data_IF_331969744310
#
_entry.id   IF_331969744310
#
_cell.length_a   1.000
_cell.length_b   1.000
_cell.length_c   1.000
_cell.angle_alpha   90.00
_cell.angle_beta   90.00
_cell.angle_gamma   90.00
#
_symmetry.space_group_name_H-M   'P 1'
#
loop_
_entity.id
_entity.type
_entity.pdbx_description
1 polymer ?
#
# COMPACT_ATOMS: atom_id res chain seq x y z
N UNK A 1 -2.98 35.44 45.97
CA UNK A 1 -0.91 35.46 45.79
C UNK A 1 -0.67 34.64 45.22
N UNK A 2 -1.25 33.12 45.55
CA UNK A 2 -0.47 31.91 45.77
C UNK A 2 -0.27 31.15 44.71
N UNK A 3 -1.20 31.05 43.41
CA UNK A 3 -1.43 30.44 42.35
C UNK A 3 -0.31 30.94 40.91
N UNK A 4 0.51 32.13 41.20
CA UNK A 4 1.82 32.36 40.28
C UNK A 4 2.61 31.57 40.20
N UNK A 5 3.10 31.10 41.74
CA UNK A 5 4.96 30.47 41.82
C UNK A 5 4.33 29.30 41.20
N UNK A 6 3.69 28.25 41.11
CA UNK A 6 3.56 26.94 40.37
C UNK A 6 3.70 26.95 39.03
N UNK A 7 2.99 27.75 38.36
CA UNK A 7 3.04 27.89 36.84
C UNK A 7 4.76 28.54 36.55
N UNK A 8 5.12 29.14 37.28
CA UNK A 8 6.20 29.71 36.99
C UNK A 8 7.62 28.73 37.26
N UNK A 9 7.52 28.27 38.34
CA UNK A 9 8.64 26.86 38.50
C UNK A 9 8.43 25.87 36.75
N UNK A 10 6.76 25.81 36.80
CA UNK A 10 6.56 24.68 35.80
C UNK A 10 7.77 25.58 34.48
N UNK A 11 7.17 26.70 34.21
CA UNK A 11 7.84 27.19 33.22
C UNK A 11 9.53 27.05 33.05
N UNK A 12 9.95 27.22 33.95
CA UNK A 12 11.41 27.44 34.39
C UNK A 12 11.74 26.13 33.74
N UNK A 13 11.19 24.86 34.29
CA UNK A 13 11.80 23.38 34.13
C UNK A 13 11.83 23.23 32.53
N UNK A 14 10.76 23.93 31.49
CA UNK A 14 10.49 23.49 30.41
C UNK A 14 11.13 24.37 29.76
N UNK A 15 12.03 25.43 30.03
CA UNK A 15 12.98 26.62 29.30
C UNK A 15 13.97 25.55 29.46
N UNK A 16 14.69 25.00 30.53
CA UNK A 16 15.66 24.63 30.97
C UNK A 16 16.08 23.08 30.08
N UNK A 17 14.87 22.39 29.66
CA UNK A 17 14.88 21.46 29.12
C UNK A 17 15.19 21.60 27.43
N UNK A 18 14.82 22.71 26.82
CA UNK A 18 14.56 23.20 25.89
C UNK A 18 15.79 23.92 25.52
N UNK A 19 17.06 23.90 26.52
CA UNK A 19 18.77 24.31 26.33
C UNK A 19 19.08 22.95 26.80
N UNK A 20 18.77 22.35 27.03
CA UNK A 20 19.94 20.83 27.26
C UNK A 20 18.85 19.99 25.54
N UNK A 21 18.02 20.09 24.95
CA UNK A 21 17.79 19.34 23.95
C UNK A 21 18.37 20.09 23.09
N UNK A 22 18.51 21.54 22.72
CA UNK A 22 19.56 22.08 21.63
C UNK A 22 20.91 21.97 21.96
N UNK A 23 21.53 21.80 23.12
CA UNK A 23 22.39 20.86 23.12
C UNK A 23 22.49 19.65 22.95
N UNK A 24 22.35 19.19 23.06
CA UNK A 24 22.03 17.47 22.20
C UNK A 24 22.07 17.83 20.76
N UNK A 25 21.32 18.29 20.01
CA UNK A 25 21.17 18.52 18.76
C UNK A 25 22.64 19.02 18.32
N UNK A 26 23.06 20.06 19.40
CA UNK A 26 24.36 20.53 18.53
C UNK A 26 25.59 19.54 18.49
N UNK A 27 25.82 19.24 19.92
CA UNK A 27 26.61 18.02 19.57
C UNK A 27 26.40 16.60 18.50
N UNK A 28 25.72 16.34 18.78
CA UNK A 28 25.44 15.06 17.55
C UNK A 28 25.43 15.72 16.47
N UNK A 29 24.72 17.13 15.76
CA UNK A 29 25.57 17.77 14.65
C UNK A 29 27.28 17.82 14.62
N UNK A 30 27.41 18.18 15.32
CA UNK A 30 29.14 18.42 15.55
C UNK A 30 29.89 17.11 15.25
N UNK A 31 29.54 16.29 16.06
CA UNK A 31 29.83 14.67 15.78
C UNK A 31 29.86 13.80 14.12
N UNK A 32 28.38 14.42 13.68
CA UNK A 32 27.68 14.62 12.40
C UNK A 32 28.71 14.51 10.87
N UNK A 33 29.09 16.12 11.73
CA UNK A 33 30.52 16.99 11.13
C UNK A 33 31.58 16.02 10.81
N UNK A 34 32.25 16.12 12.08
CA UNK A 34 32.94 15.46 12.29
C UNK A 34 33.62 13.64 11.46
N UNK A 35 32.30 13.23 11.69
CA UNK A 35 32.27 12.04 10.85
C UNK A 35 32.04 12.32 9.22
N UNK A 36 31.75 13.01 8.57
CA UNK A 36 31.66 13.60 7.29
C UNK A 36 33.01 13.49 7.11
N UNK A 37 33.67 14.52 7.89
CA UNK A 37 35.25 15.08 7.29
C UNK A 37 36.40 13.77 7.41
N UNK A 38 36.41 12.84 8.34
CA UNK A 38 37.13 11.72 8.29
C UNK A 38 36.78 10.85 7.50
N UNK A 39 35.37 10.68 7.14
CA UNK A 39 34.98 10.26 5.77
C UNK A 39 35.80 10.33 4.66
N UNK A 40 35.80 12.32 4.53
CA UNK A 40 36.35 12.76 3.19
C UNK A 40 37.86 12.44 3.62
N UNK A 41 38.53 12.80 4.30
CA UNK A 41 39.98 12.59 4.68
C UNK A 41 40.14 11.08 4.45
N UNK A 42 39.75 10.14 4.99
CA UNK A 42 39.74 8.62 4.87
C UNK A 42 39.71 8.47 2.96
N UNK A 43 38.80 8.92 2.48
CA UNK A 43 38.93 8.47 0.84
C UNK A 43 39.46 9.14 0.10
N UNK A 44 40.68 10.40 0.79
CA UNK A 44 41.51 10.98 0.08
C UNK A 44 42.63 10.26 -0.02
N UNK A 45 43.20 9.92 1.31
CA UNK A 45 44.20 9.21 2.04
C UNK A 45 44.08 7.41 0.68
N UNK A 46 43.12 6.86 0.71
CA UNK A 46 42.83 5.95 -0.22
C UNK A 46 43.20 6.23 -1.33
N UNK A 47 42.83 7.29 -1.91
CA UNK A 47 42.74 7.38 -3.15
C UNK A 47 44.38 7.97 -3.56
N UNK A 48 45.11 8.39 -2.48
CA UNK A 48 46.57 8.70 -2.87
C UNK A 48 47.12 7.54 -2.79
N UNK A 49 47.35 6.51 -1.81
CA UNK A 49 47.34 4.96 -2.19
C UNK A 49 47.76 4.33 -3.17
N UNK A 50 46.40 4.55 -3.68
CA UNK A 50 46.40 3.84 -5.14
C UNK A 50 46.61 4.78 -6.14
N UNK A 51 47.06 5.69 -6.06
CA UNK A 51 47.75 7.32 -7.26
C UNK A 51 49.10 6.40 -7.08
N UNK A 52 49.71 6.39 -5.53
CA UNK A 52 51.33 5.82 -5.75
C UNK A 52 51.43 4.31 -5.97
N UNK A 53 51.02 3.31 -5.40
CA UNK A 53 50.71 2.43 -5.93
C UNK A 53 50.67 2.07 -7.37
N UNK A 54 49.60 2.98 -7.85
CA UNK A 54 49.70 2.67 -9.80
C UNK A 54 51.33 3.50 -9.92
N UNK A 55 51.72 4.39 -10.07
CA UNK A 55 53.09 4.79 -10.10
C UNK A 55 54.03 4.20 -9.65
N UNK A 56 54.28 3.23 -8.90
CA UNK A 56 55.24 2.35 -8.57
C UNK A 56 55.16 1.32 -9.35
N UNK A 57 54.15 0.65 -9.99
CA UNK A 57 53.64 -0.33 -10.80
C UNK A 57 54.14 0.44 -12.18
N UNK A 58 53.38 1.55 -12.63
CA UNK A 58 53.88 1.84 -13.94
C UNK A 58 55.19 2.45 -14.29
N UNK A 59 56.18 2.49 -13.18
CA UNK A 59 57.77 2.27 -12.82
C UNK A 59 58.09 1.35 -13.13
N UNK A 60 57.81 0.14 -12.11
CA UNK A 60 58.34 -0.78 -12.64
C UNK A 60 58.42 -1.74 -13.91
N UNK A 61 57.04 -1.44 -14.43
CA UNK A 61 56.93 -1.92 -15.97
C UNK A 61 57.83 -1.34 -17.16
N UNK A 62 58.17 0.16 -16.78
CA UNK A 62 59.04 0.90 -17.48
C UNK A 62 60.01 0.34 -17.68
N UNK A 63 60.63 -0.15 -16.22
CA UNK A 63 62.07 -1.07 -15.67
C UNK A 63 62.32 -2.19 -16.48
N UNK A 64 61.17 -2.75 -16.39
CA UNK A 64 61.03 -4.06 -16.75
C UNK A 64 61.54 -4.14 -18.41
N UNK A 65 60.63 -3.01 -19.19
CA UNK A 65 60.73 -3.05 -20.54
C UNK A 65 62.01 -2.19 -20.82
N UNK A 66 62.63 -1.84 -20.30
CA UNK A 66 63.75 -0.98 -20.73
C UNK A 66 65.09 -2.14 -20.40
N UNK A 67 64.94 -2.80 -19.87
CA UNK A 67 65.72 -4.11 -18.91
C UNK A 67 65.70 -5.70 -20.27
N UNK A 68 64.51 -5.31 -20.48
CA UNK A 68 64.04 -6.40 -22.02
C UNK A 68 64.42 -6.31 -23.16
N UNK A 69 65.09 -5.33 -23.25
CA UNK A 69 65.57 -4.46 -24.37
C UNK A 69 67.17 -4.68 -25.02
N UNK A 70 67.75 -5.41 -23.83
CA UNK A 70 69.21 -5.62 -23.82
C UNK A 70 69.69 -6.89 -23.81
N UNK A 71 69.02 -7.76 -23.77
CA UNK A 71 69.44 -9.48 -24.49
C UNK A 71 68.54 -10.15 -24.02
N UNK A 72 67.57 -10.80 -25.01
CA UNK A 72 67.50 -12.42 -25.10
C UNK A 72 68.24 -13.46 -24.69
N UNK A 73 68.34 -13.41 -23.47
CA UNK A 73 68.94 -14.70 -22.97
C UNK A 73 68.01 -15.41 -21.96
N UNK A 74 68.50 -16.90 -22.44
CA UNK A 74 67.33 -17.49 -21.24
C UNK A 74 67.22 -17.69 -19.52
N UNK A 75 68.10 -16.67 -19.28
CA UNK A 75 67.93 -16.25 -17.93
C UNK A 75 66.89 -15.39 -17.40
N UNK A 76 65.37 -14.64 -18.11
CA UNK A 76 64.59 -14.31 -17.80
C UNK A 76 63.66 -15.09 -16.67
N UNK A 77 64.08 -16.36 -16.75
CA UNK A 77 63.42 -17.77 -15.73
C UNK A 77 63.58 -17.16 -14.43
N UNK A 78 64.43 -16.84 -14.40
CA UNK A 78 65.21 -16.22 -12.71
C UNK A 78 64.61 -14.81 -12.19
N UNK A 79 63.90 -14.08 -13.10
CA UNK A 79 63.50 -12.86 -12.53
C UNK A 79 61.99 -13.09 -11.59
N UNK A 80 62.01 -14.30 -11.08
CA UNK A 80 60.88 -14.88 -10.42
C UNK A 80 60.81 -14.28 -8.97
N UNK A 81 61.91 -13.68 -8.22
CA UNK A 81 62.16 -13.68 -6.74
C UNK A 81 61.78 -11.94 -6.66
N UNK A 82 61.71 -10.52 -7.37
CA UNK A 82 61.96 -9.42 -7.53
C UNK A 82 60.55 -9.15 -7.35
N UNK A 83 59.97 -10.21 -8.65
CA UNK A 83 58.44 -9.79 -8.68
C UNK A 83 58.05 -10.59 -7.92
N UNK A 84 57.90 -11.62 -7.04
CA UNK A 84 57.04 -12.07 -5.96
C UNK A 84 57.49 -11.27 -4.94
N UNK A 85 58.08 -10.73 -4.32
CA UNK A 85 59.03 -9.91 -3.30
C UNK A 85 57.90 -8.16 -3.76
N UNK A 86 57.85 -7.85 -5.12
CA UNK A 86 57.14 -6.65 -5.38
C UNK A 86 55.60 -6.99 -5.19
N UNK A 87 55.43 -8.42 -5.03
CA UNK A 87 54.03 -8.72 -5.10
C UNK A 87 53.11 -8.87 -3.71
N UNK A 88 54.00 -9.74 -3.20
CA UNK A 88 53.77 -9.59 -1.95
C UNK A 88 53.90 -8.40 -0.74
N UNK A 89 54.71 -7.46 -0.92
CA UNK A 89 54.37 -5.74 -0.34
C UNK A 89 53.51 -5.17 -0.98
N UNK A 90 52.86 -5.31 -2.19
CA UNK A 90 51.26 -5.02 -2.91
C UNK A 90 50.48 -5.75 -1.66
N UNK A 91 50.49 -6.79 -2.12
CA UNK A 91 49.48 -7.68 -0.78
C UNK A 91 49.23 -7.25 0.47
N UNK A 92 50.56 -7.13 1.48
CA UNK A 92 50.35 -6.50 2.64
C UNK A 92 49.86 -5.49 3.29
N UNK A 93 50.11 -4.99 1.98
CA UNK A 93 49.85 -3.12 2.09
C UNK A 93 48.25 -3.53 2.28
N UNK A 94 47.79 -4.29 1.43
CA UNK A 94 46.38 -4.02 0.93
C UNK A 94 45.52 -4.94 2.10
N UNK A 95 46.30 -5.60 2.65
CA UNK A 95 45.34 -6.15 3.91
C UNK A 95 45.15 -5.54 4.98
N UNK A 96 46.84 -4.75 5.25
CA UNK A 96 46.67 -3.67 5.88
C UNK A 96 45.98 -2.39 5.93
N UNK A 97 45.48 -2.05 4.77
CA UNK A 97 44.76 -1.05 4.45
C UNK A 97 43.04 -1.43 4.82
N UNK A 98 43.21 -2.53 4.13
CA UNK A 98 41.29 -3.50 4.60
C UNK A 98 41.03 -3.57 6.02
N UNK A 99 42.24 -3.59 6.55
CA UNK A 99 41.97 -4.16 8.29
C UNK A 99 41.75 -2.47 8.84
N UNK A 100 42.15 -1.56 8.73
CA UNK A 100 41.91 0.00 9.42
C UNK A 100 40.59 0.54 8.48
N UNK A 101 40.21 -0.10 7.50
CA UNK A 101 38.52 0.63 6.98
C UNK A 101 37.24 -0.57 7.84
N UNK A 102 37.65 -1.74 8.14
CA UNK A 102 37.25 -2.71 8.72
C UNK A 102 36.87 -2.48 10.62
N UNK A 103 38.18 -1.90 11.11
CA UNK A 103 37.95 -1.96 12.63
C UNK A 103 37.48 -0.20 12.86
N UNK A 104 37.45 0.50 12.35
CA UNK A 104 37.03 2.01 12.76
C UNK A 104 35.28 2.10 12.37
N UNK A 105 34.23 1.47 12.31
CA UNK A 105 32.82 1.28 11.71
C UNK A 105 32.31 0.69 13.36
N UNK A 106 32.89 -0.82 13.66
CA UNK A 106 32.14 -1.46 14.16
C UNK A 106 32.83 -1.48 15.83
N UNK A 107 33.87 -1.02 16.28
CA UNK A 107 34.46 -0.57 17.10
C UNK A 107 33.50 1.21 17.91
N UNK A 108 33.44 1.97 16.98
CA UNK A 108 33.15 3.07 16.60
C UNK A 108 31.39 3.18 17.26
N UNK A 109 30.85 2.84 16.74
CA UNK A 109 29.22 2.04 17.14
C UNK A 109 29.24 1.39 18.09
N UNK A 110 30.05 0.58 18.56
CA UNK A 110 30.09 -0.16 20.06
C UNK A 110 30.30 0.97 20.97
N UNK A 111 31.44 2.37 20.71
CA UNK A 111 31.78 2.65 22.10
C UNK A 111 30.45 3.74 22.61
N UNK A 112 29.76 4.25 20.96
CA UNK A 112 29.06 5.15 20.88
C UNK A 112 27.71 4.94 21.89
N UNK A 113 27.10 3.12 21.75
CA UNK A 113 26.24 2.58 22.47
C UNK A 113 26.61 1.83 23.38
N UNK A 114 27.47 2.03 24.06
CA UNK A 114 28.35 1.53 25.68
C UNK A 114 28.07 2.93 25.92
N UNK A 115 28.25 3.95 25.62
CA UNK A 115 28.80 5.29 26.41
C UNK A 115 27.06 5.57 26.08
N UNK A 116 25.96 5.87 25.06
CA UNK A 116 25.04 5.95 25.44
C UNK A 116 24.05 4.93 26.43
N UNK A 117 24.49 3.51 26.33
CA UNK A 117 23.66 2.50 27.53
C UNK A 117 23.55 2.69 28.98
N UNK A 118 25.10 3.53 29.31
CA UNK A 118 24.97 3.30 30.80
C UNK A 118 25.04 5.14 30.93
N UNK A 119 24.43 5.83 30.50
CA UNK A 119 23.61 7.07 31.25
C UNK A 119 22.83 6.81 31.78
N UNK A 120 22.87 7.54 33.28
CA UNK A 120 21.90 7.42 34.44
C UNK A 120 20.66 8.03 33.74
N UNK A 121 20.90 9.13 32.97
CA UNK A 121 19.37 9.92 32.51
C UNK A 121 18.77 9.06 31.43
N UNK A 122 19.17 8.32 30.89
CA UNK A 122 18.67 7.32 29.97
C UNK A 122 17.86 6.37 30.24
N UNK A 123 18.30 5.51 31.77
CA UNK A 123 17.51 4.67 32.30
C UNK A 123 16.56 5.32 33.19
N UNK A 124 16.43 6.04 33.57
CA UNK A 124 15.18 7.45 33.91
C UNK A 124 14.27 7.86 32.96
N UNK A 125 14.97 7.97 31.85
CA UNK A 125 14.01 8.61 31.07
C UNK A 125 13.40 6.90 30.08
N UNK A 126 14.02 5.91 30.40
CA UNK A 126 13.26 4.79 30.03
C UNK A 126 11.77 4.55 30.45
N UNK A 127 11.87 4.60 32.31
CA UNK A 127 11.40 4.39 32.92
C UNK A 127 10.15 5.65 33.22
N UNK A 128 10.13 6.39 32.60
CA UNK A 128 9.51 7.57 32.50
C UNK A 128 8.26 7.45 31.46
N UNK A 129 9.16 6.74 30.21
CA UNK A 129 8.08 6.65 28.95
C UNK A 129 7.76 5.64 29.25
N UNK A 130 8.32 4.23 29.90
CA UNK A 130 7.34 3.10 30.39
C UNK A 130 6.16 3.46 31.21
N UNK A 131 5.95 4.60 32.09
CA UNK A 131 4.88 5.22 33.11
C UNK A 131 4.16 5.82 32.35
N UNK A 132 4.41 6.52 31.42
CA UNK A 132 3.48 7.59 30.34
C UNK A 132 2.74 6.08 29.13
N UNK A 133 3.32 5.43 29.32
CA UNK A 133 2.67 4.36 27.94
C UNK A 133 1.57 3.64 28.28
N UNK A 134 2.07 3.24 30.13
CA UNK A 134 0.93 2.24 30.35
C UNK A 134 -1.07 2.75 30.55
N UNK A 135 -1.02 3.86 30.17
CA UNK A 135 -2.68 4.19 29.71
C UNK A 135 -3.23 3.59 28.41
N UNK A 136 -2.01 3.98 27.29
CA UNK A 136 -2.21 3.60 26.14
C UNK A 136 -2.74 2.04 25.51
N UNK A 137 -1.08 0.99 27.16
CA UNK A 137 -1.42 -0.26 26.90
C UNK A 137 -2.93 -0.93 27.28
N UNK A 138 -2.98 -0.24 28.05
CA UNK A 138 -4.58 -0.31 29.00
C UNK A 138 -6.02 0.14 27.73
N UNK A 139 -5.51 0.58 26.67
CA UNK A 139 -6.34 0.83 26.00
C UNK A 139 -6.53 -0.25 24.86
N UNK A 140 -5.25 -0.11 24.56
CA UNK A 140 -4.91 -1.64 23.48
C UNK A 140 -5.27 -2.69 23.87
N UNK A 141 -5.67 -2.82 24.92
CA UNK A 141 -5.98 -4.35 25.55
C UNK A 141 -7.79 -3.98 25.54
N UNK A 142 -8.80 -3.11 25.64
CA UNK A 142 -9.69 -2.91 25.87
C UNK A 142 -10.30 -2.44 23.53
N UNK A 143 -9.23 -2.83 23.06
CA UNK A 143 -9.56 -2.87 21.75
C UNK A 143 -9.41 -3.98 21.26
N UNK A 144 -8.35 -5.09 21.83
CA UNK A 144 -8.89 -6.60 21.82
C UNK A 144 -9.56 -7.83 21.72
N UNK A 145 -10.63 -6.74 22.67
CA UNK A 145 -12.09 -7.47 23.11
C UNK A 145 -13.56 -6.93 22.29
N UNK A 146 -13.30 -6.43 21.36
CA UNK A 146 -13.60 -6.06 19.88
C UNK A 146 -14.81 -7.30 19.25
N UNK A 147 -13.67 -7.95 18.95
CA UNK A 147 -14.31 -9.33 18.25
C UNK A 147 -15.45 -10.24 18.87
N UNK A 148 -15.03 -10.48 20.03
CA UNK A 148 -16.15 -10.32 20.59
C UNK A 148 -17.73 -10.17 21.03
N UNK A 149 -17.47 -8.72 20.85
CA UNK A 149 -18.87 -7.77 20.33
C UNK A 149 -19.54 -8.19 19.04
N UNK A 150 -18.42 -8.27 18.35
CA UNK A 150 -19.15 -8.74 16.75
C UNK A 150 -19.52 -9.67 16.61
N UNK A 151 -19.24 -11.30 17.47
CA UNK A 151 -19.67 -12.09 17.81
C UNK A 151 -21.75 -12.37 17.73
N UNK A 152 -21.58 -11.35 19.44
CA UNK A 152 -22.67 -11.31 19.64
C UNK A 152 -24.05 -10.49 18.91
N UNK A 153 -23.68 -9.79 18.25
CA UNK A 153 -24.03 -8.88 16.94
C UNK A 153 -24.84 -9.71 16.02
N UNK A 154 -24.15 -10.38 15.70
CA UNK A 154 -23.66 -11.50 14.70
C UNK A 154 -25.44 -12.38 14.98
N UNK A 155 -25.09 -13.05 16.13
CA UNK A 155 -26.25 -13.73 17.06
C UNK A 155 -27.49 -12.82 16.82
N UNK A 156 -27.77 -12.16 17.43
CA UNK A 156 -28.68 -11.20 17.33
C UNK A 156 -29.37 -10.28 16.00
N UNK A 157 -28.24 -10.56 15.07
CA UNK A 157 -28.89 -10.46 13.48
C UNK A 157 -29.76 -11.63 13.13
N UNK A 158 -28.87 -13.04 13.83
CA UNK A 158 -29.96 -14.12 13.22
C UNK A 158 -31.33 -14.61 13.64
N UNK A 159 -31.77 -13.68 15.22
CA UNK A 159 -32.60 -13.94 15.70
C UNK A 159 -34.09 -12.68 15.32
N UNK A 160 -33.65 -11.85 14.02
CA UNK A 160 -34.31 -11.20 13.86
C UNK A 160 -34.63 -11.53 12.42
N UNK A 161 -35.30 -12.80 12.49
CA UNK A 161 -36.11 -13.33 11.25
C UNK A 161 -37.71 -13.07 11.29
N UNK A 162 -38.35 -12.09 11.10
CA UNK A 162 -38.97 -11.74 11.17
C UNK A 162 -39.60 -11.98 9.65
N UNK A 163 -40.77 -12.79 9.58
CA UNK A 163 -41.55 -13.30 7.81
C UNK A 163 -42.38 -12.26 7.56
N UNK A 164 -41.78 -11.46 6.62
CA UNK A 164 -41.31 -10.78 5.36
C UNK A 164 -43.21 -10.32 5.21
N UNK A 165 -44.09 -11.58 5.09
CA UNK A 165 -45.30 -12.08 5.00
C UNK A 165 -46.27 -10.37 5.61
N UNK A 166 -45.72 -10.50 7.49
CA UNK A 166 -46.24 -10.25 8.35
C UNK A 166 -46.23 -8.50 8.70
N UNK A 167 -44.77 -8.05 8.24
CA UNK A 167 -44.40 -6.32 7.52
C UNK A 167 -45.34 -6.09 6.49
N UNK A 168 -45.68 -6.82 5.23
CA UNK A 168 -46.20 -6.37 4.44
C UNK A 168 -47.78 -5.96 5.13
N UNK A 169 -48.59 -7.05 5.42
CA UNK A 169 -49.99 -7.01 6.62
C UNK A 169 -50.18 -5.54 7.46
N UNK A 170 -48.77 -5.46 7.90
CA UNK A 170 -48.87 -4.21 8.73
C UNK A 170 -48.54 -2.77 7.87
N UNK A 171 -48.07 -3.01 7.09
CA UNK A 171 -47.96 -1.73 6.58
C UNK A 171 -49.29 -1.32 5.40
N UNK A 172 -49.46 -2.58 4.91
CA UNK A 172 -50.80 -2.32 4.27
C UNK A 172 -51.93 -1.63 4.88
N UNK A 173 -52.14 -2.10 6.54
CA UNK A 173 -52.78 -1.78 6.73
C UNK A 173 -52.83 -0.01 7.75
N UNK A 174 -51.67 0.53 7.49
CA UNK A 174 -51.02 1.44 7.82
C UNK A 174 -51.32 2.93 6.83
N UNK A 175 -50.88 2.52 6.02
CA UNK A 175 -51.51 2.58 4.12
C UNK A 175 -52.60 3.14 4.17
N UNK A 176 -54.02 2.22 3.85
CA UNK A 176 -55.19 2.24 4.28
C UNK A 176 -55.93 2.73 5.59
N UNK A 177 -55.07 3.09 6.67
CA UNK A 177 -55.61 3.83 8.03
C UNK A 177 -55.32 5.62 7.41
N UNK A 178 -54.38 6.05 6.86
CA UNK A 178 -53.81 6.44 6.90
C UNK A 178 -54.90 7.57 5.90
N UNK A 179 -54.38 6.62 4.35
CA UNK A 179 -55.35 6.68 3.21
C UNK A 179 -56.80 7.76 3.77
N UNK A 180 -57.76 6.70 4.66
CA UNK A 180 -59.19 6.93 5.09
C UNK A 180 -59.41 8.58 5.94
N UNK A 181 -58.03 8.84 6.53
CA UNK A 181 -57.49 9.73 7.26
C UNK A 181 -57.84 11.08 5.97
N UNK A 182 -57.48 10.83 4.98
CA UNK A 182 -57.25 12.21 4.24
C UNK A 182 -58.32 12.48 3.25
N UNK A 183 -59.08 13.43 3.81
CA UNK A 183 -60.09 14.69 2.97
C UNK A 183 -60.33 14.68 1.95
N UNK A 184 -59.04 14.65 1.33
CA UNK A 184 -58.82 14.92 -0.42
C UNK A 184 -59.59 12.76 -1.11
N UNK A 185 -59.30 12.10 0.04
CA UNK A 185 -59.65 10.55 -0.67
C UNK A 185 -60.96 10.85 -0.71
N UNK A 186 -61.63 10.89 0.32
CA UNK A 186 -62.73 11.36 0.68
C UNK A 186 -64.33 11.68 -0.15
N UNK A 187 -63.24 13.71 -0.62
CA UNK A 187 -63.57 14.11 -1.65
C UNK A 187 -63.45 13.61 -3.26
N UNK A 188 -62.54 12.51 -2.95
CA UNK A 188 -62.42 12.57 -4.58
C UNK A 188 -63.28 10.73 -5.08
N UNK A 189 -63.91 10.17 -3.72
CA UNK A 189 -64.83 8.90 -4.21
C UNK A 189 -66.11 9.94 -4.06
N UNK A 190 -66.37 10.63 -3.37
CA UNK A 190 -67.54 11.45 -3.36
C UNK A 190 -67.99 11.59 -4.56
N UNK A 191 -66.63 12.91 -5.90
CA UNK A 191 -67.26 13.21 -6.98
C UNK A 191 -67.44 12.17 -8.16
N UNK A 192 -66.50 10.62 -7.75
CA UNK A 192 -67.02 9.92 -8.38
C UNK A 192 -68.08 8.88 -8.36
N UNK A 193 -68.51 8.94 -7.21
CA UNK A 193 -70.41 8.96 -6.97
C UNK A 193 -71.10 9.66 -7.48
N UNK A 194 -70.82 11.01 -7.63
CA UNK A 194 -71.29 11.74 -8.16
C UNK A 194 -71.86 11.44 -9.76
N UNK A 195 -70.28 11.99 -10.37
CA UNK A 195 -70.49 11.52 -11.61
C UNK A 195 -71.41 10.57 -12.42
N UNK A 196 -70.85 9.35 -11.20
CA UNK A 196 -71.74 8.00 -11.87
C UNK A 196 -73.59 8.40 -11.98
N UNK A 197 -73.69 9.19 -10.78
CA UNK A 197 -75.46 9.32 -10.54
C UNK A 197 -75.88 10.54 -11.55
N UNK A 198 -74.84 11.29 -12.21
CA UNK A 198 -75.28 11.86 -13.25
C UNK A 198 -75.52 11.10 -14.91
N UNK A 199 -74.60 10.78 -15.25
CA UNK A 199 -74.68 9.65 -16.03
C UNK A 199 -75.86 8.29 -15.94
N UNK A 200 -76.62 8.27 -14.99
CA UNK A 200 -78.07 7.00 -14.59
C UNK A 200 -78.80 8.04 -15.36
N UNK A 201 -79.19 9.07 -15.14
CA UNK A 201 -80.52 9.60 -15.60
C UNK A 201 -80.11 11.25 -16.55
N UNK A 202 -79.98 11.53 -17.38
CA UNK A 202 -79.33 12.75 -17.99
C UNK A 202 -80.83 13.79 -17.61
N UNK A 203 -82.24 13.50 -18.01
CA UNK A 203 -83.29 14.49 -17.98
C UNK A 203 -84.21 15.18 -16.90
N UNK A 204 -83.80 14.72 -15.64
CA UNK A 204 -84.65 14.74 -13.99
C UNK A 204 -84.73 16.05 -13.55
N UNK A 205 -83.34 16.50 -13.63
CA UNK A 205 -83.70 18.39 -13.06
C UNK A 205 -82.90 19.33 -13.40
N UNK A 206 -83.07 19.97 -14.74
CA UNK A 206 -82.92 20.98 -15.61
C UNK A 206 -84.24 22.23 -14.87
N UNK A 207 -84.28 22.53 -14.18
CA UNK A 207 -85.21 23.50 -13.78
C UNK A 207 -84.71 24.75 -13.27
N UNK A 208 -85.13 25.68 -14.14
CA UNK A 208 -85.13 27.20 -14.19
C UNK A 208 -84.40 27.51 -13.53
N UNK A 209 -83.31 27.38 -12.85
CA UNK A 209 -82.39 28.43 -11.97
C UNK A 209 -80.65 27.67 -12.53
N UNK A 210 -80.59 28.16 -14.09
CA UNK A 210 -79.31 27.88 -14.40
C UNK A 210 -78.51 29.25 -13.91
N UNK A 211 -77.54 28.85 -12.98
CA UNK A 211 -76.41 30.05 -12.98
C UNK A 211 -76.00 30.96 -14.11
N UNK A 212 -75.35 32.10 -15.01
CA UNK A 212 -75.05 32.67 -16.02
C UNK A 212 -73.90 31.39 -15.86
N UNK A 213 -73.46 31.17 -17.48
CA UNK A 213 -72.40 30.40 -18.37
C UNK A 213 -71.38 30.47 -17.78
N UNK A 214 -71.04 32.19 -16.95
CA UNK A 214 -69.85 32.61 -16.30
C UNK A 214 -69.60 32.35 -14.78
N UNK A 215 -70.46 30.95 -14.48
CA UNK A 215 -70.25 30.80 -12.91
C UNK A 215 -69.62 29.30 -13.18
N UNK A 216 -70.19 28.83 -14.66
CA UNK A 216 -69.53 27.17 -14.62
C UNK A 216 -68.53 27.54 -15.31
N UNK A 217 -67.80 29.03 -15.17
CA UNK A 217 -66.09 29.03 -15.82
C UNK A 217 -64.89 28.87 -14.78
N UNK A 218 -65.25 29.72 -13.40
CA UNK A 218 -64.54 29.48 -12.40
C UNK A 218 -63.62 28.43 -11.88
N UNK A 219 -64.89 26.97 -11.39
CA UNK A 219 -64.66 25.86 -10.82
C UNK A 219 -63.79 24.68 -12.24
N UNK A 220 -64.37 25.37 -13.54
CA UNK A 220 -63.11 24.61 -14.61
C UNK A 220 -62.24 25.10 -14.50
N UNK A 221 -61.87 26.68 -14.73
CA UNK A 221 -60.50 27.19 -14.35
C UNK A 221 -59.78 26.33 -13.76
N UNK A 222 -60.10 26.75 -12.36
CA UNK A 222 -59.81 25.96 -11.04
C UNK A 222 -59.09 24.42 -10.88
N UNK A 223 -59.83 23.79 -11.46
CA UNK A 223 -59.57 22.34 -11.69
C UNK A 223 -58.83 21.90 -13.12
N UNK A 224 -58.63 23.29 -13.92
CA UNK A 224 -58.10 22.89 -15.50
C UNK A 224 -56.39 23.53 -14.42
N UNK A 225 -56.19 24.41 -13.47
CA UNK A 225 -55.18 24.84 -12.97
C UNK A 225 -54.57 23.77 -11.91
N UNK A 226 -55.68 23.50 -11.03
CA UNK A 226 -55.18 21.90 -10.08
C UNK A 226 -54.54 20.67 -10.81
N UNK A 227 -55.24 20.52 -12.28
CA UNK A 227 -54.43 19.50 -12.78
C UNK A 227 -53.86 19.70 -13.57
N UNK A 228 -53.15 21.38 -14.23
CA UNK A 228 -51.66 21.44 -14.56
C UNK A 228 -50.70 21.13 -13.33
N UNK A 229 -50.99 21.95 -12.34
CA UNK A 229 -50.30 21.49 -11.17
C UNK A 229 -49.72 20.55 -10.70
N UNK A 230 -50.84 19.38 -10.96
CA UNK A 230 -50.59 17.69 -10.79
C UNK A 230 -49.53 16.95 -12.09
N UNK A 231 -49.41 17.60 -12.86
CA UNK A 231 -49.32 17.39 -13.99
C UNK A 231 -47.63 17.75 -13.49
N UNK A 232 -47.65 19.32 -13.65
CA UNK A 232 -46.36 19.74 -13.06
C UNK A 232 -45.43 19.08 -11.68
N UNK A 233 -46.19 18.66 -10.80
CA UNK A 233 -45.70 17.69 -9.78
C UNK A 233 -44.94 16.29 -10.30
N UNK A 234 -45.71 15.82 -10.93
CA UNK A 234 -45.80 14.69 -11.78
C UNK A 234 -44.63 14.54 -12.71
N UNK A 235 -44.06 15.15 -13.60
CA UNK A 235 -43.02 15.67 -14.34
C UNK A 235 -41.68 15.84 -13.75
N UNK A 236 -42.12 16.52 -11.98
CA UNK A 236 -41.01 16.38 -11.76
C UNK A 236 -40.08 15.02 -10.89
N UNK A 237 -41.61 13.98 -10.85
CA UNK A 237 -41.06 12.72 -10.30
C UNK A 237 -40.41 12.25 -11.02
N UNK A 238 -40.81 12.51 -12.20
CA UNK A 238 -40.33 11.35 -13.85
C UNK A 238 -38.89 12.09 -13.88
N UNK A 239 -38.50 13.36 -13.88
CA UNK A 239 -37.62 13.67 -13.79
C UNK A 239 -36.51 13.48 -12.85
N UNK A 240 -37.37 13.41 -11.71
CA UNK A 240 -35.91 12.28 -10.61
C UNK A 240 -35.73 11.18 -10.72
N UNK A 241 -37.30 10.08 -11.72
CA UNK A 241 -36.85 8.45 -11.54
C UNK A 241 -35.93 8.23 -12.67
N UNK A 242 -35.70 9.33 -13.52
CA UNK A 242 -34.73 9.52 -15.04
C UNK A 242 -33.44 9.04 -15.05
N UNK A 243 -33.37 10.37 -13.78
CA UNK A 243 -32.38 10.67 -13.49
C UNK A 243 -31.35 9.22 -12.18
N UNK A 244 -32.34 9.02 -11.33
CA UNK A 244 -32.09 7.60 -10.86
C UNK A 244 -31.74 6.33 -11.80
N UNK A 245 -32.37 6.07 -12.45
CA UNK A 245 -32.47 5.20 -13.44
C UNK A 245 -30.65 5.61 -14.23
N UNK A 246 -30.90 6.60 -14.84
CA UNK A 246 -29.61 6.75 -15.63
C UNK A 246 -27.99 6.82 -14.40
N UNK A 247 -28.53 7.10 -13.44
CA UNK A 247 -27.37 6.71 -12.42
C UNK A 247 -26.90 5.28 -11.94
N UNK A 248 -28.14 4.30 -12.59
CA UNK A 248 -28.21 2.94 -11.81
C UNK A 248 -27.73 2.65 -13.55
N UNK A 249 -28.35 2.98 -14.67
CA UNK A 249 -27.48 2.41 -16.11
C UNK A 249 -25.76 2.34 -15.92
N UNK A 250 -25.19 3.88 -15.06
CA UNK A 250 -24.22 4.07 -15.17
C UNK A 250 -23.60 2.88 -14.30
N UNK A 251 -23.54 2.12 -13.36
CA UNK A 251 -23.58 1.23 -12.37
C UNK A 251 -23.25 -0.08 -12.60
N UNK A 252 -24.24 -0.54 -13.30
CA UNK A 252 -24.90 -1.76 -13.15
C UNK A 252 -25.38 -2.30 -14.85
N UNK A 253 -25.35 -3.27 -15.53
CA UNK A 253 -25.72 -3.56 -17.19
C UNK A 253 -26.50 -4.02 -17.64
N UNK A 254 -27.61 -4.49 -16.29
CA UNK A 254 -28.54 -5.27 -16.22
C UNK A 254 -29.12 -4.94 -14.82
N UNK A 255 -30.31 -4.55 -14.43
CA UNK A 255 -30.80 -4.35 -13.29
C UNK A 255 -32.33 -4.84 -13.78
N UNK A 256 -32.24 -6.03 -13.35
CA UNK A 256 -33.36 -7.22 -13.62
C UNK A 256 -34.67 -6.06 -12.83
N UNK A 257 -34.81 -5.70 -11.47
CA UNK A 257 -35.59 -4.86 -10.52
C UNK A 257 -35.02 -3.56 -10.27
N UNK A 258 -35.83 -2.56 -9.79
CA UNK A 258 -35.07 -1.30 -9.42
C UNK A 258 -34.89 -1.65 -8.30
N UNK A 259 -36.04 -2.40 -7.22
CA UNK A 259 -36.15 -2.05 -5.79
C UNK A 259 -35.44 -3.23 -5.29
N UNK A 260 -34.66 -4.53 -5.78
CA UNK A 260 -34.24 -4.88 -5.52
C UNK A 260 -32.56 -5.67 -6.90
N UNK A 261 -31.25 -4.16 -6.09
CA UNK A 261 -30.39 -4.38 -6.70
C UNK A 261 -29.45 -5.85 -6.08
N UNK A 262 -29.41 -6.45 -5.40
CA UNK A 262 -29.16 -7.95 -4.92
C UNK A 262 -28.98 -8.59 -6.09
N UNK A 263 -29.80 -8.60 -7.66
CA UNK A 263 -29.47 -9.24 -8.63
C UNK A 263 -29.02 -8.69 -9.87
N UNK A 264 -28.81 -7.71 -9.19
CA UNK A 264 -27.93 -6.57 -10.85
C UNK A 264 -26.81 -6.91 -10.75
N UNK A 265 -26.64 -6.79 -11.99
CA UNK A 265 -25.28 -7.01 -12.36
C UNK A 265 -24.41 -5.86 -12.59
N UNK A 266 -23.10 -5.79 -12.09
CA UNK A 266 -22.49 -4.71 -12.37
C UNK A 266 -21.90 -4.47 -13.88
N UNK A 267 -22.03 -3.58 -14.30
CA UNK A 267 -20.95 -3.64 -15.49
C UNK A 267 -19.51 -3.26 -15.55
N UNK A 268 -19.13 -4.37 -16.55
CA UNK A 268 -17.34 -4.26 -16.52
C UNK A 268 -17.13 -2.59 -16.79
N UNK A 269 -16.91 -2.23 -16.13
CA UNK A 269 -16.02 -0.63 -16.36
C UNK A 269 -14.60 -0.66 -17.30
N UNK A 270 -14.42 -1.49 -17.98
CA UNK A 270 -13.75 -1.69 -19.11
C UNK A 270 -13.96 -2.42 -19.88
N UNK A 271 -15.40 -2.83 -20.45
CA UNK A 271 -15.94 -3.61 -21.50
C UNK A 271 -15.29 -2.85 -23.18
N UNK A 272 -15.73 -1.80 -22.80
CA UNK A 272 -15.34 -0.71 -24.09
C UNK A 272 -13.83 -0.18 -24.01
N UNK A 273 -12.93 -0.74 -23.04
CA UNK A 273 -11.23 -0.05 -23.66
C UNK A 273 -10.56 -1.75 -24.23
N UNK A 274 -9.95 -1.23 -25.45
CA UNK A 274 -9.47 -2.17 -26.08
C UNK A 274 -8.39 -3.19 -25.57
N UNK A 275 -8.27 -4.43 -25.82
CA UNK A 275 -7.37 -5.28 -24.93
C UNK A 275 -5.93 -4.86 -24.53
N UNK A 276 -5.20 -4.15 -25.82
CA UNK A 276 -3.92 -3.46 -25.35
C UNK A 276 -3.90 -2.50 -24.73
N UNK A 277 -4.75 -1.96 -24.37
CA UNK A 277 -5.03 -0.68 -23.37
C UNK A 277 -5.26 -1.64 -22.11
N UNK A 278 -5.09 -2.39 -21.95
CA UNK A 278 -5.45 -3.28 -20.44
C UNK A 278 -4.27 -3.86 -19.88
N UNK A 279 -3.29 -4.47 -20.76
CA UNK A 279 -1.83 -4.89 -20.49
C UNK A 279 -1.42 -3.81 -19.76
N UNK A 280 -0.22 -4.49 -18.79
CA UNK A 280 0.08 -3.25 -17.69
C UNK A 280 1.56 -3.99 -17.80
N UNK A 281 2.71 -3.11 -18.31
CA UNK A 281 4.10 -3.67 -17.76
C UNK A 281 4.56 -3.33 -16.62
N UNK A 282 5.41 -3.54 -16.09
CA UNK A 282 6.18 -3.11 -14.71
C UNK A 282 7.38 -4.03 -14.11
N UNK A 283 7.47 -3.49 -13.09
CA UNK A 283 8.54 -4.70 -12.20
C UNK A 283 8.54 -4.23 -10.63
N UNK A 284 9.14 -5.10 -9.63
CA UNK A 284 8.89 -4.86 -8.14
C UNK A 284 10.83 -5.23 -8.38
N UNK A 285 11.19 -4.43 -7.25
CA UNK A 285 12.62 -4.62 -6.59
C UNK A 285 12.36 -5.36 -4.75
N UNK A 286 12.58 -6.29 -4.42
CA UNK A 286 13.09 -6.49 -3.24
C UNK A 286 14.32 -6.22 -2.48
N UNK A 287 14.23 -6.16 -0.80
CA UNK A 287 15.72 -6.32 -0.73
C UNK A 287 15.53 -6.84 0.66
N UNK A 288 16.35 -8.07 0.66
CA UNK A 288 16.05 -8.63 2.18
C UNK A 288 18.32 -8.95 2.46
N UNK A 289 17.96 -7.42 3.64
CA UNK A 289 18.88 -7.22 4.43
C UNK A 289 19.33 -8.48 5.36
N UNK A 290 21.02 -9.02 5.30
CA UNK A 290 21.23 -10.01 5.72
C UNK A 290 22.79 -10.36 5.78
N UNK A 291 22.95 -11.79 6.29
CA UNK A 291 24.57 -12.17 5.73
C UNK A 291 24.23 -13.71 5.62
N UNK A 292 24.13 -13.68 3.70
CA UNK A 292 23.89 -12.90 2.96
C UNK A 292 22.90 -11.88 2.50
N UNK A 293 23.24 -10.87 2.09
CA UNK A 293 22.22 -9.88 1.30
C UNK A 293 22.08 -10.32 -0.31
N UNK A 294 20.00 -10.25 -0.14
CA UNK A 294 19.30 -10.60 -1.41
C UNK A 294 18.85 -9.67 -1.93
N UNK A 295 19.01 -9.45 -3.07
CA UNK A 295 18.36 -8.70 -4.06
C UNK A 295 18.07 -9.12 -5.14
N UNK A 296 16.58 -8.96 -5.23
CA UNK A 296 15.58 -9.69 -6.21
C UNK A 296 14.72 -8.28 -6.80
N UNK A 297 14.97 -8.74 -8.28
CA UNK A 297 14.34 -8.07 -9.76
C UNK A 297 13.35 -8.85 -10.20
N UNK A 298 12.20 -8.31 -10.08
CA UNK A 298 11.15 -8.94 -10.49
C UNK A 298 10.24 -8.14 -12.20
N UNK A 299 10.56 -8.41 -13.07
CA UNK A 299 10.00 -7.98 -14.29
C UNK A 299 8.16 -8.85 -14.10
N UNK A 300 7.49 -7.35 -14.45
CA UNK A 300 5.97 -8.32 -14.26
C UNK A 300 5.12 -7.81 -15.67
N UNK A 301 4.28 -8.44 -15.92
CA UNK A 301 3.00 -8.18 -17.15
C UNK A 301 1.78 -8.63 -16.25
N UNK A 302 0.83 -7.51 -16.52
CA UNK A 302 -0.53 -7.67 -15.57
C UNK A 302 -1.40 -7.48 -16.61
N UNK A 303 -2.69 -8.08 -16.06
CA UNK A 303 -4.28 -7.43 -16.92
C UNK A 303 -5.55 -6.94 -16.37
N UNK A 304 -5.29 -6.03 -16.45
CA UNK A 304 -6.49 -4.89 -15.70
C UNK A 304 -8.15 -6.14 -16.20
N UNK A 305 -8.59 -6.47 -15.32
CA UNK A 305 -9.82 -7.10 -15.68
C UNK A 305 -11.24 -6.47 -15.61
N UNK A 306 -11.25 -5.28 -14.25
CA UNK A 306 -11.94 -3.98 -14.48
C UNK A 306 -10.82 -3.21 -13.52
N UNK A 307 -11.68 -1.85 -13.49
CA UNK A 307 -10.80 -0.70 -13.11
C UNK A 307 -9.99 -1.00 -11.34
N UNK A 308 -10.94 -2.05 -10.79
CA UNK A 308 -9.84 -2.41 -9.61
C UNK A 308 -8.99 -3.33 -9.39
N UNK A 309 -9.80 -4.53 -10.37
CA UNK A 309 -8.77 -5.75 -10.24
C UNK A 309 -7.96 -5.95 -11.60
N UNK A 310 -6.81 -6.20 -11.13
CA UNK A 310 -5.36 -6.92 -12.10
C UNK A 310 -5.23 -8.34 -11.51
N UNK A 311 -5.10 -8.82 -12.51
CA UNK A 311 -3.70 -10.27 -12.24
C UNK A 311 -2.93 -10.24 -13.03
N UNK A 312 -1.79 -11.07 -12.90
CA UNK A 312 -0.48 -11.03 -13.70
C UNK A 312 0.35 -11.71 -13.20
N UNK A 313 1.40 -11.71 -14.26
CA UNK A 313 2.42 -13.04 -13.80
C UNK A 313 3.76 -11.99 -13.50
N UNK A 314 4.78 -12.43 -13.20
CA UNK A 314 5.91 -12.13 -12.84
C UNK A 314 7.55 -12.97 -13.14
N UNK A 315 8.60 -12.64 -13.77
CA UNK A 315 9.13 -13.13 -13.82
C UNK A 315 10.24 -13.13 -12.40
N UNK A 316 10.76 -13.77 -11.77
CA UNK A 316 12.06 -13.40 -10.59
C UNK A 316 13.50 -13.84 -10.63
N UNK A 317 14.53 -12.99 -10.81
CA UNK A 317 15.65 -12.85 -10.70
C UNK A 317 16.27 -12.66 -9.39
N UNK A 318 16.52 -13.13 -7.86
CA UNK A 318 17.46 -13.35 -7.08
C UNK A 318 19.02 -13.31 -7.17
N UNK A 319 19.54 -12.31 -6.84
CA UNK A 319 20.97 -12.42 -6.52
C UNK A 319 21.41 -12.12 -4.95
N UNK A 320 22.77 -13.09 -5.08
CA UNK A 320 22.85 -13.38 -3.64
C UNK A 320 24.00 -13.11 -3.68
N UNK A 321 24.66 -11.87 -2.60
CA UNK A 321 25.54 -10.88 -1.88
C UNK A 321 26.35 -11.33 -0.60
N UNK A 322 27.28 -12.02 -0.74
CA UNK A 322 28.07 -12.79 0.30
C UNK A 322 29.09 -11.84 0.87
N UNK A 323 29.17 -11.11 2.31
CA UNK A 323 30.10 -10.49 2.50
C UNK A 323 31.28 -10.69 2.73
N UNK A 324 31.57 -12.28 2.22
CA UNK A 324 32.83 -12.76 3.07
C UNK A 324 33.71 -13.76 2.09
N UNK A 325 33.62 -12.93 0.89
CA UNK A 325 34.60 -13.34 -0.13
C UNK A 325 35.30 -12.40 -0.46
N UNK A 326 36.91 -12.38 0.51
CA UNK A 326 38.12 -11.53 -0.08
C UNK A 326 38.25 -12.11 -1.52
N UNK A 327 38.64 -11.52 -2.66
CA UNK A 327 39.21 -11.55 -4.22
C UNK A 327 38.52 -12.30 -4.73
N UNK A 328 37.55 -13.25 -4.89
CA UNK A 328 36.97 -14.13 -5.96
C UNK A 328 35.40 -13.51 -5.75
N UNK A 329 34.45 -12.75 -6.70
CA UNK A 329 33.34 -13.39 -6.67
C UNK A 329 32.99 -14.53 -7.24
N UNK A 330 32.79 -15.77 -6.22
CA UNK A 330 31.93 -16.72 -6.95
C UNK A 330 30.63 -16.32 -6.86
N UNK A 331 30.21 -15.96 -8.05
CA UNK A 331 28.82 -15.67 -8.47
C UNK A 331 28.42 -16.81 -8.34
N UNK A 332 27.25 -17.37 -7.32
CA UNK A 332 26.21 -18.48 -6.68
C UNK A 332 25.31 -17.96 -7.75
N UNK A 333 25.49 -18.90 -8.83
CA UNK A 333 24.12 -19.32 -9.84
C UNK A 333 22.94 -18.48 -9.53
N UNK A 334 22.16 -17.56 -10.21
CA UNK A 334 20.98 -16.61 -9.50
C UNK A 334 19.64 -17.62 -9.62
N UNK A 335 19.52 -18.07 -8.31
CA UNK A 335 17.87 -17.98 -8.37
C UNK A 335 17.37 -17.45 -9.34
N UNK A 336 16.20 -18.44 -10.61
CA UNK A 336 14.93 -18.04 -11.15
C UNK A 336 13.89 -18.92 -10.42
N UNK A 337 12.45 -18.23 -11.23
CA UNK A 337 11.77 -18.62 -10.71
C UNK A 337 10.14 -17.76 -11.53
N UNK A 338 8.65 -17.56 -11.08
CA UNK A 338 7.83 -17.18 -11.66
C UNK A 338 7.09 -17.40 -10.54
N UNK A 339 6.17 -15.70 -10.41
CA UNK A 339 5.06 -15.45 -9.87
C UNK A 339 3.47 -15.13 -10.52
N UNK A 340 2.64 -15.93 -10.50
CA UNK A 340 1.20 -15.25 -10.33
C UNK A 340 0.84 -14.60 -9.21
N UNK A 341 0.18 -13.45 -9.62
CA UNK A 341 -0.51 -12.24 -8.60
C UNK A 341 -1.83 -12.00 -8.95
N UNK A 342 -2.67 -11.16 -8.16
CA UNK A 342 -3.99 -10.66 -7.89
C UNK A 342 -3.57 -9.59 -7.16
N UNK A 343 -4.23 -8.43 -7.60
CA UNK A 343 -4.29 -6.94 -6.90
C UNK A 343 -5.59 -6.84 -7.17
N UNK A 344 -6.81 -6.22 -5.91
CA UNK A 344 -7.24 -5.48 -5.84
C UNK A 344 -7.78 -4.17 -4.97
N UNK A 345 -7.83 -3.04 -5.88
CA UNK A 345 -7.98 -1.76 -5.66
C UNK A 345 -8.98 -1.41 -4.43
N UNK A 346 -9.44 -1.52 -3.44
CA UNK A 346 -10.61 -1.29 -2.38
C UNK A 346 -10.74 0.58 -2.29
N UNK A 347 -9.57 1.19 -2.14
CA UNK A 347 -9.41 2.77 -2.16
C UNK A 347 -8.59 3.45 -2.69
N UNK A 348 -8.60 4.48 -3.58
CA UNK A 348 -7.94 4.68 -4.05
C UNK A 348 -6.77 4.45 -4.88
N UNK A 349 -5.56 4.63 -3.85
CA UNK A 349 -4.10 4.21 -3.86
C UNK A 349 -3.77 3.21 -3.52
N UNK A 350 -4.89 2.57 -2.56
CA UNK A 350 -4.43 1.46 -2.23
C UNK A 350 -4.89 0.02 -2.80
N UNK A 351 -4.09 -0.72 -2.33
CA UNK A 351 -4.75 -2.48 -2.82
C UNK A 351 -4.19 -3.56 -1.83
N UNK A 352 -5.34 -4.09 -1.93
CA UNK A 352 -4.47 -5.87 -1.57
C UNK A 352 -4.05 -6.64 -2.92
N UNK A 353 -2.98 -7.31 -2.36
CA UNK A 353 -2.36 -8.36 -3.16
C UNK A 353 -2.33 -9.31 -2.29
N UNK A 354 -2.33 -10.51 -3.65
CA UNK A 354 -1.97 -11.53 -3.19
C UNK A 354 -1.06 -12.23 -4.37
N UNK A 355 -0.64 -13.53 -4.05
CA UNK A 355 0.40 -14.28 -4.94
C UNK A 355 1.00 -15.50 -4.75
N UNK A 356 1.05 -15.70 -5.78
CA UNK A 356 1.60 -17.38 -5.52
C UNK A 356 3.34 -17.63 -6.52
N UNK A 357 4.27 -18.19 -6.35
CA UNK A 357 5.50 -17.86 -6.32
C UNK A 357 6.15 -19.42 -6.29
N UNK A 358 6.90 -19.62 -7.32
CA UNK A 358 7.98 -21.09 -7.90
C UNK A 358 9.26 -20.86 -7.69
N UNK A 359 10.18 -20.70 -7.43
CA UNK A 359 11.36 -20.75 -7.22
C UNK A 359 11.99 -21.76 -7.49
N UNK A 360 13.44 -21.83 -8.41
CA UNK A 360 14.18 -22.87 -8.64
C UNK A 360 15.90 -22.66 -8.25
N UNK A 361 16.55 -22.81 -6.88
CA UNK A 361 17.62 -22.95 -6.73
C UNK A 361 18.43 -23.48 -7.28
N UNK A 362 19.18 -23.25 -7.91
CA UNK A 362 20.64 -23.83 -8.59
C UNK A 362 21.51 -23.23 -7.78
N UNK A 363 21.61 -25.02 -6.67
CA UNK A 363 22.47 -25.14 -5.50
C UNK A 363 23.64 -25.59 -6.50
N UNK A 364 24.86 -25.10 -7.17
CA UNK A 364 26.02 -26.15 -7.31
C UNK A 364 26.74 -26.59 -5.86
N UNK A 365 26.61 -27.62 -5.05
CA UNK A 365 27.19 -28.45 -4.38
C UNK A 365 29.00 -28.45 -4.71
N UNK A 366 29.63 -28.12 -3.67
CA UNK A 366 31.02 -27.85 -4.29
C UNK A 366 31.97 -29.51 -4.52
N UNK A 367 30.86 -30.42 -3.20
CA UNK A 367 31.25 -31.65 -2.63
C UNK A 367 30.62 -33.04 -3.66
N UNK A 368 29.29 -32.58 -4.23
CA UNK A 368 28.73 -33.28 -4.87
C UNK A 368 28.91 -33.11 -6.26
N UNK A 369 29.11 -34.09 -7.62
CA UNK A 369 28.70 -33.29 -8.69
C UNK A 369 26.80 -33.19 -9.40
N UNK A 370 26.41 -33.40 -8.21
CA UNK A 370 24.82 -32.96 -8.52
C UNK A 370 23.96 -32.01 -8.04
N UNK A 371 23.38 -31.32 -9.35
CA UNK A 371 22.83 -30.00 -9.01
C UNK A 371 21.35 -30.71 -8.43
N UNK A 372 21.42 -30.53 -7.07
CA UNK A 372 19.94 -30.61 -7.27
C UNK A 372 19.33 -29.22 -6.58
N UNK A 373 17.92 -29.31 -7.92
CA UNK A 373 17.39 -27.96 -7.88
C UNK A 373 15.52 -28.54 -7.40
N UNK A 374 15.58 -28.45 -6.12
CA UNK A 374 14.53 -28.29 -5.29
C UNK A 374 13.54 -26.97 -5.75
N UNK A 375 12.01 -27.25 -6.23
CA UNK A 375 11.39 -26.03 -6.47
C UNK A 375 10.34 -25.94 -5.31
N UNK A 376 10.92 -24.68 -4.83
CA UNK A 376 10.13 -23.84 -3.73
C UNK A 376 8.86 -22.92 -3.95
N UNK A 377 8.07 -23.67 -3.31
CA UNK A 377 6.83 -22.82 -3.46
C UNK A 377 6.27 -21.86 -2.38
N UNK A 378 6.02 -20.63 -2.61
CA UNK A 378 5.29 -19.22 -1.87
C UNK A 378 4.15 -18.80 -2.25
N UNK A 379 3.63 -18.69 -0.66
CA UNK A 379 2.07 -17.69 -0.90
C UNK A 379 2.18 -16.39 -0.08
N UNK A 380 2.11 -15.50 -0.89
CA UNK A 380 2.03 -14.06 0.23
C UNK A 380 1.23 -13.50 -0.16
N UNK A 381 0.47 -12.67 0.85
CA UNK A 381 -0.95 -11.58 0.57
C UNK A 381 -0.42 -10.65 1.34
N UNK A 382 -1.25 -9.44 1.21
CA UNK A 382 -1.10 -8.22 2.25
C UNK A 382 -1.70 -7.34 1.52
N UNK A 383 -0.91 -5.87 1.94
CA UNK A 383 -1.55 -4.77 1.23
C UNK A 383 -0.38 -3.76 0.27
N UNK A 384 -0.81 -3.21 -0.11
CA UNK A 384 -0.26 -1.99 -0.89
C UNK A 384 -0.37 -0.60 -1.15
N UNK A 385 0.48 0.33 -1.40
CA UNK A 385 0.02 2.01 -2.15
C UNK A 385 0.62 1.33 -3.61
N UNK A 386 -0.23 2.86 -4.12
CA UNK A 386 0.33 3.17 -6.00
C UNK A 386 0.70 4.66 -5.82
N UNK A 387 1.82 5.25 -6.04
CA UNK A 387 1.54 6.81 -6.01
C UNK A 387 2.30 6.67 -7.39
N UNK A 388 1.94 8.26 -7.78
CA UNK A 388 2.36 8.99 -8.99
C UNK A 388 3.99 9.01 -8.95
N UNK A 389 4.87 8.51 -10.02
CA UNK A 389 6.26 9.22 -10.04
C UNK A 389 6.43 10.25 -11.33
N UNK A 390 5.76 9.87 -12.33
CA UNK A 390 5.96 10.66 -13.64
C UNK A 390 4.41 10.74 -14.50
N UNK A 391 4.44 11.19 -15.77
CA UNK A 391 3.23 11.00 -16.30
C UNK A 391 3.42 9.64 -16.89
N UNK A 392 2.49 8.55 -16.78
CA UNK A 392 2.23 6.89 -17.20
C UNK A 392 3.32 6.38 -16.24
N UNK A 393 4.07 7.14 -15.40
CA UNK A 393 4.68 5.90 -14.78
C UNK A 393 3.80 6.16 -12.93
N UNK A 394 3.69 4.81 -12.95
CA UNK A 394 3.65 4.63 -10.70
C UNK A 394 4.13 3.70 -10.49
N UNK A 395 4.75 3.99 -9.25
CA UNK A 395 5.21 3.55 -8.34
C UNK A 395 4.18 2.75 -7.66
N UNK A 396 5.02 1.54 -6.65
CA UNK A 396 4.01 0.58 -5.68
C UNK A 396 5.16 0.77 -4.66
N UNK A 397 4.20 0.41 -3.73
CA UNK A 397 5.30 -0.19 -2.34
C UNK A 397 4.13 -1.55 -1.96
N UNK A 398 4.44 -2.62 -1.46
CA UNK A 398 3.75 -3.71 -1.28
C UNK A 398 4.52 -4.26 -0.04
N UNK A 399 3.89 -4.36 1.08
CA UNK A 399 4.06 -4.88 2.54
C UNK A 399 2.98 -6.14 2.40
N UNK A 400 3.88 -7.68 2.32
CA UNK A 400 3.02 -8.78 2.48
C UNK A 400 3.30 -9.70 3.67
N UNK A 401 2.23 -10.99 3.80
CA UNK A 401 3.01 -11.88 4.70
C UNK A 401 3.21 -13.42 3.67
N UNK A 402 4.37 -14.40 3.72
CA UNK A 402 4.03 -15.44 3.76
C UNK A 402 3.88 -16.35 4.59
N UNK A 403 2.63 -16.93 4.24
CA UNK A 403 2.02 -18.26 4.87
C UNK A 403 3.23 -19.58 4.50
N UNK A 404 4.09 -19.46 4.10
CA UNK A 404 4.69 -21.00 3.96
C UNK A 404 5.92 -20.60 4.16
N UNK A 405 6.41 -20.19 5.05
CA UNK A 405 7.64 -20.11 5.86
C UNK A 405 7.94 -21.27 6.12
N UNK A 406 7.71 -21.89 7.32
CA UNK A 406 8.36 -22.91 7.56
C UNK A 406 8.46 -24.63 6.20
N UNK A 407 8.25 -24.12 5.08
CA UNK A 407 8.68 -24.84 3.97
C UNK A 407 9.49 -24.37 3.41
N UNK A 408 9.71 -22.47 3.46
CA UNK A 408 10.50 -21.97 2.61
C UNK A 408 12.08 -21.54 2.87
N UNK A 409 12.48 -22.28 2.64
CA UNK A 409 14.11 -21.54 2.98
C UNK A 409 14.88 -19.87 2.62
N UNK A 410 13.90 -19.44 1.50
CA UNK A 410 14.11 -18.38 0.63
C UNK A 410 13.83 -17.12 1.78
N UNK A 411 13.34 -16.93 2.82
CA UNK A 411 12.96 -15.78 2.90
C UNK A 411 13.33 -16.07 5.11
N UNK A 412 13.97 -15.32 4.73
CA UNK A 412 14.33 -15.04 6.85
C UNK A 412 13.14 -14.40 7.49
N UNK A 413 12.10 -13.60 6.93
CA UNK A 413 11.12 -13.09 7.54
C UNK A 413 9.35 -13.64 7.28
N UNK A 414 8.67 -13.88 7.54
CA UNK A 414 7.20 -13.82 6.89
C UNK A 414 7.28 -12.46 5.95
N UNK A 415 7.61 -11.27 6.95
CA UNK A 415 7.32 -9.96 6.04
C UNK A 415 8.33 -9.73 5.18
N UNK A 416 7.74 -9.53 4.14
CA UNK A 416 7.87 -9.30 2.61
C UNK A 416 7.60 -7.95 2.00
N UNK A 417 8.98 -7.04 2.04
CA UNK A 417 8.56 -6.02 1.49
C UNK A 417 9.07 -5.72 0.30
N UNK A 418 7.86 -4.74 -0.61
CA UNK A 418 8.56 -4.57 -2.32
C UNK A 418 8.17 -3.27 -2.43
N UNK A 419 9.17 -2.64 -3.26
CA UNK A 419 8.74 -1.86 -4.09
C UNK A 419 8.95 -2.18 -5.95
N UNK A 420 7.99 -1.63 -6.34
CA UNK A 420 7.51 -1.77 -7.89
C UNK A 420 7.58 -0.18 -8.88
N UNK A 421 7.85 -0.39 -9.55
CA UNK A 421 6.62 0.44 -10.45
C UNK A 421 6.04 -0.35 -12.35
N UNK A 422 4.96 0.64 -12.31
CA UNK A 422 4.10 0.72 -13.54
C UNK A 422 3.71 1.15 -14.45
N UNK A 423 3.04 0.93 -15.76
CA UNK A 423 2.39 1.75 -16.42
C UNK A 423 1.39 2.14 -16.87
#
# INVERSE_FOLDING_TARGET
MAINSQAFCQLKTTLNYSEDLEHQIRMTKELHDQYKQFRKDSTTLVKQQFKDLKRTTDSLTTELKNNELQSASPELKQLTPRQQAAKAIIDQKFKETGKYARITRKELLTRVLQNTENLPELKQYRSMINEELQPYRAQLDQYRLLPQSADSLQQQIGDINLDSAELWQQLDKMVKSEAEKNNYYQAFMEEQGQLASIQKDPKSKLGENTPSFDMAQHPLKEARQAGMKHFEDINESIEQGESQIEGLKKKYEYVPDSEDLSTAKKTNTLKSVPFKKRIVFGGDFHIEIGDPLFLDFNPMIGYRLDKKWMVGLSGMLRLRLDHTDSLGMRYKMPTTGGRGFGEYRFYKSFLAHAEYEVLVNNVLSAEVKHTSSEPTQSINIGLGNTFGIYKGLKGKFLLLYNFTLDGDKLYRSPWVVRFGFMN
#
